data_IF_824643898252
#
_entry.id   IF_824643898252
#
_cell.length_a   1.000
_cell.length_b   1.000
_cell.length_c   1.000
_cell.angle_alpha   90.00
_cell.angle_beta   90.00
_cell.angle_gamma   90.00
#
_symmetry.space_group_name_H-M   'P 1'
#
loop_
_entity.id
_entity.type
_entity.pdbx_description
1 polymer ?
#
# COMPACT_ATOMS: atom_id res chain seq x y z
N UNK A 1 36.33 -9.85 18.09
CA UNK A 1 36.17 -9.08 16.98
C UNK A 1 36.01 -8.57 15.70
N UNK A 2 37.04 -9.65 15.19
CA UNK A 2 37.32 -10.38 13.92
C UNK A 2 35.82 -10.70 13.37
N UNK A 3 35.47 -11.64 14.15
CA UNK A 3 34.15 -12.36 13.50
C UNK A 3 32.67 -11.55 13.31
N UNK A 4 32.80 -10.19 14.09
CA UNK A 4 32.15 -9.42 13.53
C UNK A 4 32.18 -8.77 12.19
N UNK A 5 33.19 -8.70 12.49
CA UNK A 5 33.92 -7.61 10.84
C UNK A 5 33.41 -8.85 9.87
N UNK A 6 33.90 -10.35 9.80
CA UNK A 6 33.43 -10.98 9.36
C UNK A 6 32.02 -10.99 8.72
N UNK A 7 30.98 -11.25 9.62
CA UNK A 7 29.92 -11.55 9.55
C UNK A 7 29.72 -10.28 8.90
N UNK A 8 29.65 -9.13 9.05
CA UNK A 8 29.32 -8.13 8.06
C UNK A 8 29.69 -8.04 6.83
N UNK A 9 30.70 -8.54 6.43
CA UNK A 9 31.16 -8.68 5.06
C UNK A 9 30.54 -9.40 4.10
N UNK A 10 29.89 -10.82 5.05
CA UNK A 10 29.29 -11.71 4.35
C UNK A 10 27.96 -11.36 4.49
N UNK A 11 27.28 -10.84 4.75
CA UNK A 11 25.91 -10.41 5.58
C UNK A 11 25.90 -9.30 4.28
N UNK A 12 26.50 -8.37 3.88
CA UNK A 12 26.22 -7.59 2.72
C UNK A 12 25.66 -6.19 3.46
N UNK A 13 25.15 -6.07 2.68
CA UNK A 13 23.64 -4.66 2.85
C UNK A 13 22.17 -5.57 2.70
N UNK A 14 21.89 -5.90 3.86
CA UNK A 14 20.42 -6.58 3.60
C UNK A 14 19.50 -5.53 3.53
N UNK A 15 19.81 -4.29 3.14
CA UNK A 15 18.34 -3.63 3.12
C UNK A 15 17.92 -3.66 1.60
N UNK A 16 16.66 -3.26 1.45
CA UNK A 16 15.92 -2.95 0.52
C UNK A 16 16.44 -1.95 -0.32
N UNK A 17 16.95 -1.48 -1.28
CA UNK A 17 17.31 -0.24 -2.29
C UNK A 17 15.94 1.13 -2.70
N UNK A 18 14.73 0.01 -2.64
CA UNK A 18 13.74 0.94 -2.46
C UNK A 18 14.02 2.34 -1.52
N UNK A 19 13.41 3.15 -1.90
CA UNK A 19 12.95 4.01 -3.42
C UNK A 19 14.19 4.01 -4.57
N UNK A 20 15.17 4.21 -4.29
CA UNK A 20 16.27 4.37 -5.37
C UNK A 20 16.67 3.32 -6.14
N UNK A 21 16.29 2.40 -5.87
CA UNK A 21 16.24 0.87 -7.23
C UNK A 21 14.51 0.55 -7.01
N UNK A 22 14.39 0.42 -8.02
CA UNK A 22 12.95 -1.03 -8.12
C UNK A 22 12.52 -1.08 -6.85
N UNK A 23 11.26 -1.52 -6.65
CA UNK A 23 10.44 -1.97 -5.25
C UNK A 23 10.91 -3.49 -5.70
N UNK A 24 11.11 -4.29 -4.57
CA UNK A 24 11.41 -5.60 -4.59
C UNK A 24 9.88 -6.28 -5.46
N UNK A 25 10.20 -7.78 -5.85
CA UNK A 25 9.00 -8.56 -6.49
C UNK A 25 8.29 -9.10 -5.18
N UNK A 26 6.69 -8.36 -5.19
CA UNK A 26 5.40 -8.03 -4.56
C UNK A 26 5.16 -9.82 -4.19
N UNK A 27 4.99 -10.35 -3.53
CA UNK A 27 4.46 -11.67 -3.42
C UNK A 27 2.67 -11.70 -4.73
N UNK A 28 2.85 -12.81 -4.69
CA UNK A 28 1.74 -13.13 -5.91
C UNK A 28 0.02 -13.07 -5.30
N UNK A 29 0.33 -12.82 -3.90
CA UNK A 29 -1.16 -13.01 -2.97
C UNK A 29 -1.11 -11.18 -2.31
N UNK A 30 -0.13 -10.69 -3.22
CA UNK A 30 -0.10 -9.22 -2.56
C UNK A 30 -1.35 -8.18 -3.69
N UNK A 31 -2.30 -7.97 -3.00
CA UNK A 31 -3.32 -6.72 -3.30
C UNK A 31 -2.77 -4.92 -3.23
N UNK A 32 -2.68 -4.35 -4.15
CA UNK A 32 -2.57 -3.02 -3.84
C UNK A 32 -3.84 -2.52 -3.97
N UNK A 33 -4.28 -1.15 -4.57
CA UNK A 33 -5.42 -0.30 -4.40
C UNK A 33 -6.53 -0.89 -5.82
N UNK A 34 -7.70 -1.35 -4.79
CA UNK A 34 -8.89 -1.43 -5.62
C UNK A 34 -8.95 -0.40 -7.02
N UNK A 35 -8.71 -0.93 -7.86
CA UNK A 35 -9.08 0.27 -9.29
C UNK A 35 -10.91 -0.28 -9.89
N UNK A 36 -11.69 0.50 -10.48
CA UNK A 36 -12.89 0.38 -10.83
C UNK A 36 -12.78 0.83 -12.33
N UNK A 37 -12.22 0.36 -13.78
CA UNK A 37 -12.46 0.80 -14.79
C UNK A 37 -13.95 0.92 -15.08
N UNK A 38 -14.09 2.64 -15.49
CA UNK A 38 -15.23 3.04 -15.37
C UNK A 38 -15.83 2.43 -16.76
N UNK A 39 -14.85 2.20 -18.15
CA UNK A 39 -15.40 2.00 -19.28
C UNK A 39 -16.11 0.13 -19.50
N UNK A 40 -15.62 -0.66 -18.08
CA UNK A 40 -16.15 -1.63 -18.47
C UNK A 40 -17.26 -1.70 -17.50
N UNK A 41 -17.89 -0.78 -16.83
CA UNK A 41 -18.83 -0.76 -15.51
C UNK A 41 -20.06 -0.44 -16.79
N UNK A 42 -20.84 -1.24 -15.83
CA UNK A 42 -22.16 -0.85 -16.53
C UNK A 42 -23.30 0.28 -16.10
N UNK A 43 -23.92 1.33 -16.46
CA UNK A 43 -25.07 2.17 -16.06
C UNK A 43 -25.63 1.02 -14.93
N UNK A 44 -26.14 1.75 -14.07
CA UNK A 44 -27.03 1.23 -12.67
C UNK A 44 -26.44 -0.13 -12.40
N UNK A 45 -25.85 -0.63 -12.45
CA UNK A 45 -25.42 -1.90 -11.78
C UNK A 45 -24.53 -1.29 -10.35
N UNK A 46 -25.06 -2.44 -9.66
CA UNK A 46 -24.94 -1.90 -7.90
C UNK A 46 -23.91 -3.25 -6.96
N UNK A 47 -23.72 -3.99 -7.74
CA UNK A 47 -23.05 -5.55 -7.31
C UNK A 47 -21.84 -5.42 -6.73
N UNK A 48 -20.82 -4.91 -6.65
CA UNK A 48 -19.55 -4.70 -6.21
C UNK A 48 -19.74 -3.50 -4.62
N UNK A 49 -20.90 -2.43 -4.60
CA UNK A 49 -21.38 -1.47 -3.54
C UNK A 49 -21.79 -2.78 -2.42
N UNK A 50 -22.88 -3.28 -3.18
CA UNK A 50 -23.76 -4.44 -2.57
C UNK A 50 -22.93 -5.58 -1.66
N UNK A 51 -22.29 -6.16 -2.45
CA UNK A 51 -21.10 -6.66 -2.02
C UNK A 51 -20.22 -6.22 -0.88
N UNK A 52 -20.13 -4.66 -0.98
CA UNK A 52 -18.79 -4.28 0.26
C UNK A 52 -19.54 -4.47 1.45
N UNK A 53 -18.56 -5.32 2.36
CA UNK A 53 -19.07 -5.58 3.84
C UNK A 53 -19.00 -4.33 4.65
N UNK A 54 -18.33 -2.88 4.11
CA UNK A 54 -18.16 -2.15 4.79
C UNK A 54 -18.65 -0.56 4.24
N UNK A 55 -19.51 -1.13 3.03
CA UNK A 55 -19.68 -0.07 2.44
C UNK A 55 -18.92 0.95 1.45
N UNK A 56 -17.28 0.99 1.13
CA UNK A 56 -16.09 1.35 0.65
C UNK A 56 -16.69 1.91 -0.64
N UNK A 57 -17.64 1.05 -1.62
CA UNK A 57 -17.88 1.70 -2.74
C UNK A 57 -18.96 2.50 -3.17
N UNK A 58 -18.69 3.21 -3.28
CA UNK A 58 -19.90 4.61 -3.84
C UNK A 58 -19.35 4.87 -5.75
N UNK A 59 -21.38 4.53 -5.93
CA UNK A 59 -21.25 4.98 -7.43
C UNK A 59 -21.73 6.09 -8.26
N UNK A 60 -22.62 6.34 -6.79
CA UNK A 60 -22.97 7.78 -7.49
C UNK A 60 -22.16 9.15 -7.86
N UNK A 61 -22.30 9.52 -8.95
CA UNK A 61 -21.49 10.63 -10.17
C UNK A 61 -19.82 9.53 -10.34
N UNK A 62 -20.02 8.85 -10.48
CA UNK A 62 -18.78 7.63 -10.99
C UNK A 62 -18.35 6.85 -9.80
N UNK A 63 -17.54 5.68 -10.56
CA UNK A 63 -17.45 4.77 -9.67
C UNK A 63 -15.75 5.25 -8.32
N UNK A 64 -16.43 5.30 -7.30
CA UNK A 64 -15.14 5.60 -5.77
C UNK A 64 -14.94 4.80 -5.21
N UNK A 65 -13.70 4.69 -4.49
CA UNK A 65 -13.44 3.55 -3.32
C UNK A 65 -12.53 4.44 -2.17
N UNK A 66 -13.41 4.32 -1.28
CA UNK A 66 -12.56 4.90 0.27
C UNK A 66 -11.82 4.02 0.44
N UNK A 67 -10.68 4.21 0.21
CA UNK A 67 -9.69 3.20 1.03
C UNK A 67 -9.60 2.96 2.25
N UNK A 68 -10.12 4.29 2.85
CA UNK A 68 -10.30 4.21 4.63
C UNK A 68 -11.20 3.66 5.02
N UNK A 69 -12.25 2.60 4.09
CA UNK A 69 -12.96 1.81 4.69
C UNK A 69 -12.99 0.14 4.18
N UNK A 70 -11.92 0.21 3.41
CA UNK A 70 -11.76 -1.31 2.24
C UNK A 70 -11.37 -2.15 3.23
N UNK A 71 -11.27 -3.35 3.14
CA UNK A 71 -10.70 -4.32 3.91
C UNK A 71 -9.77 -4.86 3.16
N UNK A 72 -9.79 -4.71 1.62
CA UNK A 72 -8.82 -5.03 0.72
C UNK A 72 -9.37 -6.91 0.57
N UNK A 73 -10.70 -7.11 0.89
CA UNK A 73 -11.19 -8.61 0.77
C UNK A 73 -11.24 -8.49 -0.74
N UNK A 74 -11.62 -9.64 -1.38
CA UNK A 74 -11.91 -9.81 -2.85
C UNK A 74 -13.70 -9.64 -3.12
N UNK A 75 -14.52 -9.86 -2.20
CA UNK A 75 -15.58 -9.70 -2.42
C UNK A 75 -16.43 -9.11 -3.48
N UNK A 76 -16.07 -7.65 -3.48
CA UNK A 76 -16.23 -6.49 -4.59
C UNK A 76 -15.90 -6.85 -5.83
N UNK A 77 -14.78 -7.47 -6.46
CA UNK A 77 -13.93 -7.70 -7.97
C UNK A 77 -14.36 -9.42 -8.06
N UNK A 78 -14.81 -10.38 -6.88
CA UNK A 78 -15.75 -11.92 -7.24
C UNK A 78 -17.40 -11.31 -7.83
N UNK A 79 -18.03 -10.23 -7.03
CA UNK A 79 -19.27 -10.03 -7.55
C UNK A 79 -18.98 -9.29 -8.83
N UNK A 80 -18.42 -8.96 -9.36
CA UNK A 80 -18.29 -7.78 -10.41
C UNK A 80 -18.42 -8.83 -11.94
N UNK A 81 -19.57 -9.02 -12.51
CA UNK A 81 -19.72 -9.51 -13.54
C UNK A 81 -18.92 -9.34 -14.93
N UNK A 82 -18.25 -8.26 -15.43
CA UNK A 82 -17.78 -7.74 -16.24
C UNK A 82 -16.36 -7.31 -15.99
N UNK A 83 -15.70 -8.27 -14.39
CA UNK A 83 -14.54 -7.61 -14.14
C UNK A 83 -13.84 -6.44 -14.08
N UNK A 84 -14.95 -5.59 -14.47
CA UNK A 84 -14.58 -4.09 -14.30
C UNK A 84 -13.34 -3.60 -12.81
N UNK A 85 -13.47 -4.57 -11.89
CA UNK A 85 -12.88 -4.19 -10.33
C UNK A 85 -11.86 -5.01 -10.29
N UNK A 86 -10.56 -4.06 -10.10
CA UNK A 86 -9.33 -5.34 -10.13
C UNK A 86 -8.42 -4.61 -9.05
N UNK A 87 -7.31 -5.51 -8.31
CA UNK A 87 -6.48 -4.73 -7.92
C UNK A 87 -5.60 -4.58 -8.55
N UNK A 88 -4.36 -2.93 -8.52
CA UNK A 88 -3.05 -3.09 -8.43
C UNK A 88 -1.93 -3.76 -8.22
N UNK A 89 -0.82 -2.97 -8.25
CA UNK A 89 0.24 -3.57 -7.23
C UNK A 89 0.75 -2.79 -6.19
N UNK A 90 0.67 -1.53 -6.82
CA UNK A 90 0.85 -0.47 -5.92
C UNK A 90 0.43 -0.08 -4.53
N UNK A 91 1.83 -0.26 -3.56
CA UNK A 91 1.36 -0.54 -1.87
C UNK A 91 1.51 1.04 -1.31
N UNK A 92 1.54 2.08 -2.38
CA UNK A 92 1.80 3.50 -1.58
C UNK A 92 -0.12 4.03 -1.43
N UNK A 93 -0.31 3.71 -0.46
CA UNK A 93 -1.45 4.05 -0.16
C UNK A 93 -2.04 5.37 0.85
N UNK A 94 -0.54 5.75 1.43
CA UNK A 94 -0.78 6.68 2.59
C UNK A 94 -0.94 7.99 1.86
N UNK A 95 -1.63 9.05 3.00
CA UNK A 95 -2.24 10.10 2.25
C UNK A 95 -2.33 10.99 3.66
N UNK A 96 -2.32 12.75 3.46
CA UNK A 96 -2.52 13.05 4.29
C UNK A 96 -3.91 14.01 5.41
N UNK A 97 -4.72 13.69 4.58
CA UNK A 97 -6.22 13.64 4.88
C UNK A 97 -7.11 12.64 4.51
N UNK A 98 -7.46 12.47 5.35
CA UNK A 98 -8.46 11.25 4.89
C UNK A 98 -9.79 11.47 4.16
N UNK A 99 -10.19 12.52 3.30
CA UNK A 99 -10.42 12.71 2.07
C UNK A 99 -9.55 12.22 0.84
N UNK A 100 -8.32 12.36 0.96
CA UNK A 100 -7.76 11.93 -0.01
C UNK A 100 -7.93 10.46 -0.01
N UNK A 101 -8.51 10.03 0.92
CA UNK A 101 -8.43 8.35 0.70
C UNK A 101 -9.74 7.84 -0.25
N UNK A 102 -10.31 8.83 -0.63
CA UNK A 102 -11.94 8.43 -1.25
C UNK A 102 -11.06 9.21 -2.56
N UNK A 103 -10.56 7.92 -3.11
CA UNK A 103 -10.09 8.24 -4.51
C UNK A 103 -10.71 8.20 -5.69
N UNK A 104 -10.86 8.82 -6.94
CA UNK A 104 -11.84 8.38 -8.17
C UNK A 104 -10.99 7.52 -8.82
N UNK A 105 -11.07 6.24 -9.90
CA UNK A 105 -10.21 5.33 -10.03
C UNK A 105 -9.23 5.09 -10.52
N UNK A 106 -9.11 6.70 -11.54
CA UNK A 106 -8.23 6.53 -12.27
C UNK A 106 -7.09 7.37 -12.04
N UNK A 107 -7.47 8.01 -10.59
CA UNK A 107 -6.86 9.24 -10.17
C UNK A 107 -5.32 8.39 -9.57
N UNK A 108 -3.96 8.80 -9.79
CA UNK A 108 -2.78 8.67 -9.04
C UNK A 108 -2.82 9.17 -7.35
N UNK A 109 -2.27 8.32 -6.47
CA UNK A 109 -2.78 9.07 -5.26
C UNK A 109 -1.22 10.15 -4.99
N UNK A 110 -1.44 11.42 -6.33
CA UNK A 110 -0.72 12.69 -5.93
C UNK A 110 0.09 12.72 -4.88
N UNK A 111 -0.22 12.09 -3.39
CA UNK A 111 0.35 12.85 -2.40
C UNK A 111 1.23 11.90 -1.62
N UNK A 112 1.89 10.79 -2.62
CA UNK A 112 2.91 9.95 -2.38
C UNK A 112 3.90 10.66 -2.46
N UNK A 113 4.10 11.54 -3.83
CA UNK A 113 4.90 12.55 -4.48
C UNK A 113 5.57 13.39 -3.42
N UNK A 114 4.44 14.38 -2.86
CA UNK A 114 4.52 15.43 -1.75
C UNK A 114 4.72 14.94 -0.59
N UNK A 115 4.86 13.59 -0.15
CA UNK A 115 5.74 13.56 0.97
C UNK A 115 6.91 13.17 0.75
N UNK A 116 7.13 12.45 -0.27
CA UNK A 116 8.77 11.99 -0.77
C UNK A 116 9.40 12.91 -0.36
N UNK A 117 9.02 14.16 -1.19
CA UNK A 117 9.18 15.71 -1.92
C UNK A 117 9.69 16.15 -0.59
N UNK A 118 8.96 16.15 0.09
CA UNK A 118 8.97 17.33 1.53
C UNK A 118 9.97 16.65 2.47
N UNK A 119 9.76 14.71 2.51
CA UNK A 119 11.30 14.09 3.21
C UNK A 119 12.92 14.11 2.67
N UNK A 120 12.65 14.42 1.29
CA UNK A 120 14.19 14.89 0.74
C UNK A 120 14.36 16.03 0.83
N UNK A 121 13.78 17.08 1.09
CA UNK A 121 13.55 18.39 1.78
C UNK A 121 14.59 18.55 2.71
N UNK A 122 13.69 18.02 4.26
CA UNK A 122 13.74 18.03 5.63
C UNK A 122 15.67 17.31 5.25
N UNK A 123 15.60 15.84 4.97
CA UNK A 123 16.57 15.16 5.38
C UNK A 123 17.47 14.87 4.51
N UNK A 124 17.36 15.36 3.34
CA UNK A 124 18.38 15.57 2.38
C UNK A 124 18.43 13.52 1.21
N UNK A 125 18.03 12.81 2.05
CA UNK A 125 17.74 11.21 1.70
C UNK A 125 16.46 10.48 2.26
N UNK A 126 15.94 9.84 1.88
CA UNK A 126 15.16 8.83 2.32
C UNK A 126 15.31 8.67 3.44
N UNK A 127 13.95 8.53 4.78
CA UNK A 127 14.13 7.78 6.22
C UNK A 127 14.59 7.42 6.43
N UNK A 128 15.91 6.63 6.39
CA UNK A 128 16.38 5.25 6.97
C UNK A 128 16.22 5.26 8.50
N UNK A 129 15.42 3.83 9.23
CA UNK A 129 14.92 3.98 10.50
C UNK A 129 16.06 2.51 10.77
N UNK A 130 16.69 2.54 12.40
CA UNK A 130 17.40 1.52 12.57
C UNK A 130 16.60 0.99 13.94
N UNK A 131 16.22 0.04 14.19
CA UNK A 131 15.98 -0.91 15.43
C UNK A 131 17.16 -1.23 15.39
N UNK A 132 17.19 -1.13 17.20
CA UNK A 132 18.39 -2.04 17.75
C UNK A 132 17.16 -2.27 18.95
N UNK A 133 17.15 -3.70 19.26
CA UNK A 133 17.08 -4.88 20.63
C UNK A 133 18.16 -4.10 21.42
N UNK A 134 17.43 -3.85 22.18
CA UNK A 134 17.93 -3.40 23.79
C UNK A 134 16.95 -4.16 25.11
N UNK A 135 16.39 -4.95 24.95
CA UNK A 135 15.59 -5.84 25.86
C UNK A 135 14.53 -5.19 26.22
N UNK A 136 13.86 -4.56 24.57
CA UNK A 136 12.31 -4.05 25.24
C UNK A 136 11.75 -5.60 24.88
N UNK A 137 10.36 -5.38 25.22
CA UNK A 137 9.46 -6.45 25.09
C UNK A 137 9.21 -7.20 23.65
N UNK A 138 8.73 -7.92 23.54
CA UNK A 138 8.72 -8.81 21.77
C UNK A 138 7.26 -7.97 21.49
N UNK A 139 6.44 -7.58 21.98
CA UNK A 139 5.42 -7.07 21.20
C UNK A 139 6.03 -5.32 20.32
N UNK A 140 6.29 -4.73 21.00
CA UNK A 140 6.87 -3.53 19.99
C UNK A 140 7.99 -3.94 19.00
N UNK A 141 8.77 -5.11 19.29
CA UNK A 141 9.66 -5.65 18.37
C UNK A 141 8.83 -6.45 16.73
N UNK A 142 7.54 -6.83 17.26
CA UNK A 142 6.89 -7.56 15.94
C UNK A 142 6.34 -6.36 15.40
N UNK A 143 5.86 -4.98 15.56
CA UNK A 143 5.32 -3.90 15.54
C UNK A 143 6.29 -3.97 14.50
N UNK A 144 7.55 -3.11 14.55
CA UNK A 144 8.16 -2.68 13.84
C UNK A 144 8.77 -3.53 12.89
N UNK A 145 8.51 -5.03 13.40
CA UNK A 145 9.10 -6.30 12.17
C UNK A 145 7.88 -6.11 11.01
N UNK A 146 6.59 -5.87 11.52
CA UNK A 146 5.78 -5.96 10.28
C UNK A 146 6.01 -5.23 9.35
N UNK A 147 6.18 -3.80 9.85
CA UNK A 147 6.73 -2.16 9.22
C UNK A 147 7.98 -3.16 7.82
N UNK A 148 8.42 -4.08 8.02
CA UNK A 148 9.30 -4.41 7.24
C UNK A 148 9.15 -5.88 6.51
N UNK A 149 7.50 -6.31 6.42
CA UNK A 149 7.00 -6.87 5.77
C UNK A 149 6.61 -6.83 4.65
N UNK A 150 6.77 -6.76 3.56
CA UNK A 150 5.67 -6.46 2.43
C UNK A 150 4.51 -7.25 2.40
N UNK A 151 3.53 -6.56 3.46
CA UNK A 151 2.34 -7.43 2.89
C UNK A 151 1.19 -7.84 2.01
#
# INVERSE_FOLDING_TARGET
MIDLIRARFRQGYRTIAYPDAPPPPLPDRFRGRPLIDSAKCREDCTDCADACPTGAIDLRGGPRVDLGRCLFCTDCADACPEGALHYDRDHRLAVRNRADLVAPSERELELAAALQGRMLQLFGRSLKLRQVSAGGCNACELDINVLNTVG
#
